data_IF_564344701259
#
_entry.id   IF_564344701259
#
_cell.length_a   1.000
_cell.length_b   1.000
_cell.length_c   1.000
_cell.angle_alpha   90.00
_cell.angle_beta   90.00
_cell.angle_gamma   90.00
#
_symmetry.space_group_name_H-M   'P 1'
#
loop_
_entity.id
_entity.type
_entity.pdbx_description
1 polymer ?
#
# COMPACT_ATOMS: atom_id res chain seq x y z
N UNK A 1 -1.62 -27.95 5.17
CA UNK A 1 -1.88 -26.66 6.51
C UNK A 1 -2.52 -26.02 5.52
N UNK A 2 -3.96 -25.62 5.46
CA UNK A 2 -4.22 -25.03 4.46
C UNK A 2 -5.04 -23.50 5.64
N UNK A 3 -4.17 -23.07 6.10
CA UNK A 3 -5.66 -21.82 6.63
C UNK A 3 -4.92 -20.73 5.65
N UNK A 4 -6.00 -20.11 5.50
CA UNK A 4 -6.21 -18.55 5.17
C UNK A 4 -7.01 -17.75 5.66
N UNK A 5 -6.30 -16.67 5.47
CA UNK A 5 -7.25 -15.37 5.80
C UNK A 5 -8.33 -14.60 4.99
N UNK A 6 -9.67 -14.72 6.35
CA UNK A 6 -11.17 -14.48 5.63
C UNK A 6 -10.93 -13.29 5.63
N UNK A 7 -10.14 -12.04 6.17
CA UNK A 7 -10.25 -10.81 5.27
C UNK A 7 -8.67 -10.27 6.14
N UNK A 8 -8.50 -8.72 5.20
CA UNK A 8 -7.17 -8.27 4.78
C UNK A 8 -7.77 -7.09 5.26
N UNK A 9 -7.05 -6.39 6.42
CA UNK A 9 -7.40 -5.02 7.13
C UNK A 9 -6.17 -4.22 6.75
N UNK A 10 -5.35 -3.43 5.62
CA UNK A 10 -4.32 -2.88 5.84
C UNK A 10 -4.53 -1.31 5.84
N UNK A 11 -3.36 -0.91 6.79
CA UNK A 11 -3.79 0.96 7.12
C UNK A 11 -2.07 0.91 6.75
N UNK A 12 -2.47 2.29 5.67
CA UNK A 12 -1.45 3.39 5.20
C UNK A 12 0.10 1.99 4.78
N UNK A 13 -0.48 1.15 3.59
CA UNK A 13 0.24 0.16 2.98
C UNK A 13 1.22 0.71 1.93
N UNK A 14 2.49 0.37 1.77
CA UNK A 14 3.08 0.89 0.42
C UNK A 14 3.16 0.59 -0.81
N UNK A 15 1.65 -0.11 -1.07
CA UNK A 15 1.63 -0.10 -2.75
C UNK A 15 2.40 0.15 -3.61
N UNK A 16 3.48 -0.59 -2.96
CA UNK A 16 4.86 0.57 -4.42
C UNK A 16 5.15 -0.76 -5.46
N UNK A 17 4.10 -1.83 -5.80
CA UNK A 17 4.46 -3.19 -6.58
C UNK A 17 3.17 -2.87 -7.42
N UNK A 18 3.24 -3.50 -8.71
CA UNK A 18 1.79 -3.67 -9.44
C UNK A 18 2.18 -5.34 -9.74
N UNK A 19 1.71 -6.22 -10.62
CA UNK A 19 1.77 -6.96 -11.26
C UNK A 19 2.38 -7.23 -12.65
N UNK A 20 3.16 -7.71 -12.65
CA UNK A 20 3.88 -7.70 -14.32
C UNK A 20 2.66 -7.69 -15.02
N UNK A 21 2.45 -7.19 -16.45
CA UNK A 21 1.42 -7.44 -17.57
C UNK A 21 1.13 -8.92 -18.09
N UNK A 22 2.33 -9.71 -17.87
CA UNK A 22 2.35 -10.85 -18.63
C UNK A 22 2.23 -11.54 -17.98
N UNK A 23 2.01 -12.27 -16.47
CA UNK A 23 1.93 -12.48 -14.79
C UNK A 23 0.72 -12.96 -14.83
N UNK A 24 0.30 -14.50 -14.56
CA UNK A 24 -0.94 -15.23 -14.13
C UNK A 24 -0.69 -14.67 -12.67
N UNK A 25 -1.08 -13.46 -11.54
CA UNK A 25 -0.83 -13.64 -10.55
C UNK A 25 -2.56 -13.89 -10.12
N UNK A 26 -2.43 -14.59 -8.66
CA UNK A 26 -3.90 -15.30 -8.10
C UNK A 26 -3.86 -14.02 -6.69
N UNK A 27 -4.46 -13.43 -7.12
CA UNK A 27 -5.13 -12.49 -5.62
C UNK A 27 -5.88 -13.49 -5.02
N UNK A 28 -5.82 -13.52 -3.84
CA UNK A 28 -6.75 -14.30 -2.56
C UNK A 28 -8.28 -13.56 -3.10
N UNK A 29 -9.68 -14.21 -2.79
CA UNK A 29 -10.76 -13.59 -2.97
C UNK A 29 -11.18 -13.30 -1.61
N UNK A 30 -10.30 -13.44 -0.38
CA UNK A 30 -10.90 -12.48 0.90
C UNK A 30 -11.08 -11.42 0.38
N UNK A 31 -12.16 -10.47 1.23
CA UNK A 31 -11.83 -9.24 1.27
C UNK A 31 -10.55 -8.22 1.62
N UNK A 32 -9.87 -7.57 0.84
CA UNK A 32 -9.30 -6.54 1.21
C UNK A 32 -9.55 -5.44 1.54
N UNK A 33 -9.38 -4.34 2.36
CA UNK A 33 -9.81 -3.25 2.47
C UNK A 33 -8.15 -2.30 2.84
N UNK A 34 -8.36 -1.14 1.88
CA UNK A 34 -7.14 -0.38 2.48
C UNK A 34 -7.53 0.86 2.99
N UNK A 35 -6.81 1.28 4.33
CA UNK A 35 -6.97 2.63 4.99
C UNK A 35 -5.94 3.31 4.78
N UNK A 36 -5.95 4.58 4.25
CA UNK A 36 -4.70 5.82 3.63
C UNK A 36 -5.48 7.12 3.90
N UNK A 37 -4.14 7.90 4.24
CA UNK A 37 -4.48 9.46 4.34
C UNK A 37 -4.29 10.27 3.42
N UNK A 38 -5.35 10.97 2.86
CA UNK A 38 -5.00 12.16 1.41
C UNK A 38 -3.74 12.57 1.64
N UNK A 39 -3.09 12.93 2.86
CA UNK A 39 -1.72 13.66 2.64
C UNK A 39 -0.77 13.02 3.17
N UNK A 40 -0.95 11.48 3.05
CA UNK A 40 -0.14 10.59 3.25
C UNK A 40 1.77 10.81 2.32
N UNK A 41 2.43 11.28 2.75
CA UNK A 41 3.53 11.70 1.41
C UNK A 41 4.76 11.07 1.71
N UNK A 42 4.55 9.63 2.68
CA UNK A 42 5.11 8.48 3.14
C UNK A 42 4.98 7.35 1.95
N UNK A 43 3.78 7.35 2.17
CA UNK A 43 3.43 6.12 1.12
C UNK A 43 1.78 6.57 0.55
N UNK A 44 2.11 7.28 -0.29
CA UNK A 44 1.20 7.93 -0.87
C UNK A 44 -0.17 7.45 -0.91
N UNK A 45 -1.20 7.80 -1.56
CA UNK A 45 -2.67 7.39 -1.33
C UNK A 45 -2.54 7.22 -3.04
N UNK A 46 -1.87 7.53 -3.65
CA UNK A 46 -2.33 7.78 -4.74
C UNK A 46 -0.84 6.18 -5.89
N UNK A 47 0.05 5.96 -4.75
CA UNK A 47 0.59 4.45 -4.83
C UNK A 47 -0.55 3.59 -5.09
N UNK A 48 -1.64 3.75 -4.19
CA UNK A 48 -2.54 2.52 -3.88
C UNK A 48 -3.95 2.67 -5.11
N UNK A 49 -4.05 4.05 -5.38
CA UNK A 49 -5.19 4.08 -6.47
C UNK A 49 -4.67 3.46 -7.90
N UNK A 50 -3.10 3.61 -8.06
CA UNK A 50 -2.44 3.04 -9.24
C UNK A 50 -2.40 2.09 -9.31
N UNK A 51 -2.02 1.43 -7.96
CA UNK A 51 -1.70 -0.05 -8.20
C UNK A 51 -3.26 -0.66 -8.52
N UNK A 52 -4.09 -0.39 -7.86
CA UNK A 52 -6.04 -0.93 -8.40
C UNK A 52 -6.24 -0.68 -9.73
N UNK A 53 -5.86 0.40 -10.51
CA UNK A 53 -6.21 1.12 -11.81
C UNK A 53 -5.22 0.19 -12.37
N UNK A 54 -3.98 -0.63 -12.10
CA UNK A 54 -2.85 -1.78 -12.69
C UNK A 54 -4.03 -3.24 -12.69
N UNK A 55 -4.15 -3.12 -11.55
CA UNK A 55 -5.38 -4.59 -11.52
C UNK A 55 -6.64 -4.78 -12.46
N UNK A 56 -7.08 -3.61 -12.60
CA UNK A 56 -8.53 -3.53 -13.14
C UNK A 56 -7.60 -3.40 -14.73
N UNK A 57 -6.86 -2.97 -15.08
CA UNK A 57 -6.32 -2.35 -16.65
C UNK A 57 -5.94 -4.31 -16.73
N UNK A 58 -5.29 -4.90 -16.00
CA UNK A 58 -4.79 -6.62 -16.19
C UNK A 58 -6.18 -7.59 -16.57
N UNK A 59 -7.07 -7.27 -15.94
CA UNK A 59 -8.11 -7.67 -15.89
C UNK A 59 -7.96 -9.57 -14.33
N UNK A 60 -6.95 -9.12 -13.83
CA UNK A 60 -7.04 -10.36 -12.90
C UNK A 60 -8.16 -9.73 -11.79
N UNK A 61 -8.44 -10.62 -11.28
CA UNK A 61 -9.73 -10.95 -10.47
C UNK A 61 -9.68 -10.50 -9.04
N UNK A 62 -10.07 -9.51 -8.41
CA UNK A 62 -9.45 -9.20 -7.37
C UNK A 62 -10.57 -8.57 -6.15
N UNK A 63 -10.34 -8.68 -5.30
CA UNK A 63 -11.61 -8.06 -3.82
C UNK A 63 -10.95 -7.04 -3.17
N UNK A 64 -10.51 -6.00 -3.47
CA UNK A 64 -9.59 -5.04 -2.81
C UNK A 64 -10.48 -3.97 -3.14
N UNK A 65 -10.54 -2.98 -1.86
CA UNK A 65 -11.24 -1.41 -2.00
C UNK A 65 -10.20 -0.89 -1.13
N UNK A 66 -10.30 0.60 -1.32
CA UNK A 66 -9.54 1.28 -0.46
C UNK A 66 -10.85 2.39 0.16
N UNK A 67 -10.26 3.20 1.13
CA UNK A 67 -10.89 4.41 1.68
C UNK A 67 -9.59 5.44 1.83
N UNK A 68 -9.92 6.67 1.47
CA UNK A 68 -8.96 7.82 1.74
C UNK A 68 -9.56 8.68 2.79
N UNK A 69 -8.82 9.21 3.76
CA UNK A 69 -8.92 10.02 4.70
C UNK A 69 -8.70 11.56 4.30
N UNK A 70 -9.43 12.26 3.77
CA UNK A 70 -9.66 13.80 4.04
C UNK A 70 -8.32 14.24 4.99
N UNK A 71 -7.62 15.23 4.83
CA UNK A 71 -6.41 16.04 5.44
C UNK A 71 -5.58 15.17 6.65
N UNK A 72 -5.42 13.49 6.13
CA UNK A 72 -4.79 12.62 7.29
C UNK A 72 -3.74 12.29 6.36
N UNK A 73 -2.63 12.44 7.71
CA UNK A 73 -1.04 12.31 6.87
C UNK A 73 -1.10 10.44 7.48
N UNK A 74 0.51 10.06 7.31
CA UNK A 74 0.77 9.04 7.54
C UNK A 74 0.66 9.23 9.58
N UNK A 75 -0.05 7.63 9.48
CA UNK A 75 -0.30 7.02 10.91
C UNK A 75 -1.05 8.13 11.88
N UNK A 76 -2.47 8.56 10.75
CA UNK A 76 -4.13 9.37 11.56
C UNK A 76 -4.23 8.66 12.63
N UNK A 77 -4.22 7.27 12.59
CA UNK A 77 -5.02 6.64 13.81
C UNK A 77 -3.86 6.84 15.07
N UNK A 78 -2.74 7.34 14.98
CA UNK A 78 -2.44 7.87 16.59
C UNK A 78 -2.34 9.20 16.95
N UNK A 79 -2.24 9.04 18.49
CA UNK A 79 -2.19 10.37 18.98
C UNK A 79 -1.08 10.80 19.02
N UNK A 80 -0.48 11.40 18.28
CA UNK A 80 0.38 12.26 18.00
C UNK A 80 0.60 13.53 17.17
N UNK A 81 1.14 14.67 17.67
CA UNK A 81 1.59 16.03 16.44
C UNK A 81 1.89 15.92 15.48
N UNK A 82 1.90 16.32 14.30
CA UNK A 82 2.33 16.05 13.13
C UNK A 82 3.74 16.33 13.35
N UNK A 83 4.88 15.72 12.59
CA UNK A 83 6.03 15.72 13.01
C UNK A 83 6.53 15.08 11.15
N UNK A 84 7.34 15.59 11.11
CA UNK A 84 8.67 15.68 10.04
C UNK A 84 9.86 14.43 10.57
N UNK A 85 10.32 13.80 9.57
CA UNK A 85 10.82 12.83 9.78
C UNK A 85 12.18 12.83 9.19
N UNK A 86 13.14 13.87 8.84
CA UNK A 86 14.06 14.47 8.41
C UNK A 86 14.83 13.38 7.88
N UNK A 87 15.04 12.63 8.05
CA UNK A 87 16.17 10.99 7.93
C UNK A 87 14.91 9.94 6.99
N UNK A 88 13.50 9.89 7.10
CA UNK A 88 12.66 9.20 6.30
C UNK A 88 12.94 9.45 4.39
N UNK A 89 12.44 8.53 4.34
CA UNK A 89 12.46 8.40 2.88
C UNK A 89 10.60 8.74 2.52
N UNK A 90 10.45 9.44 1.37
CA UNK A 90 9.26 9.32 1.16
C UNK A 90 9.10 7.92 -0.19
N UNK A 91 8.56 7.51 -0.20
CA UNK A 91 8.30 6.40 -1.42
C UNK A 91 7.20 7.00 -2.73
N UNK A 92 6.74 8.30 -2.63
CA UNK A 92 5.67 8.31 -3.44
C UNK A 92 6.27 8.24 -5.11
N UNK A 93 7.07 8.28 -5.45
CA UNK A 93 7.17 7.94 -6.84
C UNK A 93 7.90 6.86 -6.99
N UNK A 94 7.89 6.00 -5.97
CA UNK A 94 8.64 4.15 -6.20
C UNK A 94 7.39 3.78 -6.72
N UNK A 95 7.29 2.55 -7.73
CA UNK A 95 6.35 2.15 -8.37
C UNK A 95 7.19 0.98 -9.36
N UNK A 96 6.85 0.00 -8.67
CA UNK A 96 8.15 -1.28 -9.36
C UNK A 96 6.98 -2.59 -9.57
N UNK A 97 7.38 -3.02 -10.88
CA UNK A 97 6.59 -4.64 -11.69
C UNK A 97 6.95 -5.70 -10.74
N UNK A 98 6.18 -6.46 -10.35
CA UNK A 98 6.43 -7.59 -9.37
C UNK A 98 5.91 -8.71 -10.56
N UNK A 99 6.51 -9.99 -9.75
CA UNK A 99 6.60 -10.99 -10.98
C UNK A 99 5.64 -12.42 -9.75
N UNK A 100 4.86 -13.50 -10.13
CA UNK A 100 4.01 -14.05 -9.47
C UNK A 100 4.68 -14.71 -8.15
N UNK A 101 5.84 -14.87 -8.10
CA UNK A 101 6.93 -15.01 -6.99
C UNK A 101 7.28 -13.92 -5.89
N UNK A 102 6.64 -12.77 -6.41
CA UNK A 102 6.41 -11.29 -5.32
C UNK A 102 7.97 -10.92 -5.44
N UNK A 103 8.93 -10.76 -6.61
CA UNK A 103 10.17 -10.85 -6.96
C UNK A 103 9.64 -8.86 -7.69
N UNK A 104 10.55 -7.89 -7.32
CA UNK A 104 10.24 -6.66 -7.63
C UNK A 104 11.55 -6.77 -8.48
N UNK A 105 11.26 -6.09 -9.68
CA UNK A 105 11.71 -5.45 -10.61
C UNK A 105 12.32 -3.65 -11.06
N UNK A 106 13.48 -3.64 -11.50
CA UNK A 106 13.64 -1.89 -12.09
C UNK A 106 12.58 -1.35 -12.58
N UNK A 107 12.75 -2.45 -13.90
CA UNK A 107 11.64 -1.81 -14.63
C UNK A 107 11.06 -3.16 -15.46
N UNK A 108 9.86 -2.68 -15.95
CA UNK A 108 9.11 -4.17 -16.97
C UNK A 108 10.36 -4.04 -18.46
N UNK A 109 10.52 -3.17 -18.93
CA UNK A 109 11.56 -3.53 -20.17
C UNK A 109 12.93 -4.42 -19.21
N UNK A 110 13.58 -3.88 -18.66
CA UNK A 110 14.71 -4.27 -17.99
C UNK A 110 14.80 -5.55 -17.13
N UNK A 111 13.53 -6.14 -16.68
CA UNK A 111 13.65 -7.24 -16.04
C UNK A 111 15.12 -7.12 -14.77
N UNK A 112 15.13 -6.30 -14.33
CA UNK A 112 16.31 -6.33 -13.12
C UNK A 112 15.92 -6.56 -11.85
N UNK A 113 16.15 -7.68 -11.40
CA UNK A 113 15.11 -8.14 -10.12
C UNK A 113 16.16 -6.72 -8.98
N UNK A 114 15.22 -6.69 -8.23
CA UNK A 114 15.43 -5.91 -6.72
C UNK A 114 15.74 -6.89 -5.33
N UNK A 115 16.59 -8.02 -5.94
CA UNK A 115 17.18 -8.58 -5.29
C UNK A 115 17.97 -8.89 -3.68
N UNK A 116 18.62 -7.44 -3.81
CA UNK A 116 19.89 -7.14 -3.39
C UNK A 116 19.90 -5.93 -2.58
N UNK A 117 20.59 -5.79 -1.62
CA UNK A 117 20.83 -4.23 -0.78
C UNK A 117 21.13 -3.36 -2.01
N UNK A 118 22.21 -4.36 -2.77
CA UNK A 118 22.68 -2.49 -3.32
C UNK A 118 21.94 -2.50 -4.29
N UNK A 119 20.80 -3.24 -5.08
CA UNK A 119 19.82 -3.10 -6.08
C UNK A 119 18.65 -2.44 -4.84
N UNK A 120 18.36 -2.69 -3.91
CA UNK A 120 17.12 -1.79 -3.34
C UNK A 120 17.82 -0.38 -3.15
N UNK A 121 19.05 -0.27 -2.93
CA UNK A 121 19.20 1.13 -2.53
C UNK A 121 19.59 2.15 -3.74
N UNK A 122 19.72 1.11 -4.89
CA UNK A 122 19.91 1.41 -6.20
C UNK A 122 18.63 1.84 -7.07
N UNK A 123 17.33 0.80 -6.65
CA UNK A 123 15.84 1.59 -6.85
C UNK A 123 15.40 2.60 -6.14
N UNK A 124 15.59 2.82 -5.34
CA UNK A 124 15.05 3.89 -4.09
C UNK A 124 16.07 5.14 -4.71
N UNK A 125 17.42 5.23 -4.83
CA UNK A 125 17.82 6.72 -5.65
C UNK A 125 17.24 6.73 -6.29
N UNK A 126 16.37 6.25 -7.09
CA UNK A 126 15.65 6.64 -8.22
C UNK A 126 14.12 7.39 -7.97
N UNK A 127 13.62 6.97 -6.93
CA UNK A 127 12.41 7.30 -6.61
C UNK A 127 11.78 8.01 -5.16
N UNK A 128 13.26 7.67 -4.27
CA UNK A 128 13.05 7.95 -2.97
C UNK A 128 13.38 9.37 -2.92
N UNK A 129 12.42 10.14 -2.38
CA UNK A 129 12.23 11.62 -1.76
C UNK A 129 13.10 11.52 0.28
N UNK A 130 12.81 12.57 0.28
CA UNK A 130 13.24 12.50 2.01
C UNK A 130 12.25 13.70 2.85
N UNK A 131 12.07 13.34 4.03
CA UNK A 131 11.83 14.02 5.14
C UNK A 131 9.90 14.21 4.93
N UNK A 132 9.27 12.65 5.20
CA UNK A 132 7.58 12.08 5.18
C UNK A 132 7.34 13.01 6.25
N UNK A 133 6.36 13.02 6.37
CA UNK A 133 5.27 13.80 7.47
C UNK A 133 4.45 12.52 8.24
N UNK A 134 4.42 12.86 9.54
CA UNK A 134 3.06 11.61 10.21
C UNK A 134 2.87 12.31 11.29
N UNK A 135 1.83 11.96 11.61
CA UNK A 135 0.91 12.91 12.97
C UNK A 135 -0.85 12.13 12.65
N UNK A 136 -1.17 12.01 14.07
CA UNK A 136 -2.76 11.81 14.16
C UNK A 136 -3.60 12.76 13.54
N UNK A 137 -4.79 12.40 13.27
CA UNK A 137 -5.88 12.95 12.93
C UNK A 137 -7.20 12.52 13.61
N UNK A 138 -7.93 13.26 14.28
CA UNK A 138 -8.94 12.44 15.39
C UNK A 138 -9.84 12.26 14.40
N UNK A 139 -10.41 12.38 13.61
CA UNK A 139 -11.56 12.36 12.74
C UNK A 139 -11.43 11.14 12.02
N UNK A 140 -9.97 10.87 11.63
CA UNK A 140 -9.73 9.75 10.43
C UNK A 140 -9.48 8.53 11.38
N UNK A 141 -8.59 8.69 12.46
CA UNK A 141 -8.67 7.79 13.98
C UNK A 141 -10.09 6.95 13.72
N UNK A 142 -10.97 8.51 14.39
CA UNK A 142 -12.27 7.73 15.00
C UNK A 142 -12.73 6.77 13.66
N UNK A 143 -13.31 7.12 12.84
CA UNK A 143 -13.51 6.45 11.57
C UNK A 143 -13.06 5.25 11.21
N UNK A 144 -11.40 4.99 11.57
CA UNK A 144 -10.61 3.88 11.11
C UNK A 144 -11.11 3.30 12.08
N UNK A 145 -11.44 3.30 13.09
CA UNK A 145 -11.69 2.20 14.15
C UNK A 145 -12.79 1.66 14.18
N UNK A 146 -13.97 2.75 14.18
CA UNK A 146 -15.47 2.22 13.30
C UNK A 146 -15.26 1.33 12.13
N UNK A 147 -14.37 1.69 11.18
CA UNK A 147 -14.65 1.11 9.73
C UNK A 147 -14.27 -0.74 10.28
N UNK A 148 -13.45 -0.07 11.00
CA UNK A 148 -12.18 -1.98 11.35
C UNK A 148 -13.21 -2.48 12.24
N UNK A 149 -13.77 -2.31 12.93
CA UNK A 149 -14.68 -3.19 13.72
C UNK A 149 -15.85 -3.48 12.52
N UNK A 150 -16.64 -2.73 12.09
CA UNK A 150 -17.40 -3.32 11.37
C UNK A 150 -16.91 -4.08 10.18
N UNK A 151 -15.81 -3.85 9.27
CA UNK A 151 -15.06 -4.55 8.39
C UNK A 151 -14.98 -5.84 8.77
N UNK A 152 -13.99 -6.25 9.96
CA UNK A 152 -14.20 -7.45 10.94
C UNK A 152 -15.73 -8.29 11.30
N UNK A 153 -16.12 -7.50 12.15
CA UNK A 153 -18.04 -7.79 12.17
C UNK A 153 -18.58 -8.94 10.99
N UNK A 154 -18.16 -7.89 9.61
CA UNK A 154 -18.72 -8.18 8.88
C UNK A 154 -18.17 -9.06 7.97
N UNK A 155 -16.59 -9.81 7.67
CA UNK A 155 -16.34 -10.69 7.44
C UNK A 155 -15.72 -11.70 7.95
N UNK A 156 -15.56 -11.71 9.36
CA UNK A 156 -15.56 -13.00 10.01
C UNK A 156 -16.88 -13.80 10.65
N UNK A 157 -17.85 -13.06 11.43
CA UNK A 157 -18.95 -13.45 12.26
C UNK A 157 -20.01 -13.89 11.81
N UNK A 158 -19.87 -13.69 10.07
CA UNK A 158 -21.32 -14.53 9.24
C UNK A 158 -20.65 -15.98 8.88
#
# INVERSE_FOLDING_TARGET
GKFRFAAHLQIYPGCLAYPYPEESMIFSQAPVHILIGELDDWVPASACTNFLGKLNESGLPHNIDITIYENAHHSFDREMELTTMDHGYTLGDCFFPMNDEGTLFLSEFWKIPINSPTMQKLALLTCAGRGPTMGGNDEAREQSFKFSADFFEKNLMN
#
